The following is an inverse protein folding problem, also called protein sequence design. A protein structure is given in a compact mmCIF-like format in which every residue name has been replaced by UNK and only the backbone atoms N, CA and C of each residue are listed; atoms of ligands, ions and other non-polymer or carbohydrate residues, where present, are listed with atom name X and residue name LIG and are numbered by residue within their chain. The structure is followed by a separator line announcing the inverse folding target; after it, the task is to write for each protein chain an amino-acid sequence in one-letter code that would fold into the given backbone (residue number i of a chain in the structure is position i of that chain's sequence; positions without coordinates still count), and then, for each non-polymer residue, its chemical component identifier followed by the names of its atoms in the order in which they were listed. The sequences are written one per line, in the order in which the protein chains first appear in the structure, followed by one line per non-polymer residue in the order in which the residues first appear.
data_IF_315347834485
#
_entry.id   IF_315347834485
#
_cell.length_a   1.000
_cell.length_b   1.000
_cell.length_c   1.000
_cell.angle_alpha   90.00
_cell.angle_beta   90.00
_cell.angle_gamma   90.00
#
_symmetry.space_group_name_H-M   'P 1'
#
loop_
_entity.id
_entity.type
_entity.pdbx_description
1 polymer ?
#
# COMPACT_ATOMS: atom_id res chain seq x y z
N UNK A 1 29.14 4.42 14.38
CA UNK A 1 28.60 5.40 13.48
C UNK A 1 26.63 4.84 13.98
N UNK A 2 26.44 5.91 14.42
CA UNK A 2 25.00 5.58 14.67
C UNK A 2 23.71 5.94 13.19
N UNK A 3 23.85 4.67 12.49
CA UNK A 3 22.98 4.86 11.58
C UNK A 3 21.35 4.81 12.09
N UNK A 4 20.77 5.99 12.65
CA UNK A 4 19.16 5.62 12.93
C UNK A 4 18.50 5.91 12.08
N UNK A 5 17.80 4.76 11.84
CA UNK A 5 16.65 4.34 10.91
C UNK A 5 15.89 5.73 11.42
N UNK A 6 15.87 6.90 10.66
CA UNK A 6 15.13 7.75 10.55
C UNK A 6 13.49 7.57 10.23
N UNK A 7 13.31 6.40 10.02
CA UNK A 7 12.03 6.34 9.33
C UNK A 7 11.53 4.70 9.66
N UNK A 8 11.76 4.65 11.13
CA UNK A 8 11.09 3.76 12.41
C UNK A 8 10.66 4.65 13.84
N UNK A 9 9.66 5.14 13.44
CA UNK A 9 8.83 6.36 14.80
C UNK A 9 8.58 5.05 15.70
N UNK A 10 8.86 4.98 16.93
CA UNK A 10 9.29 4.28 18.10
C UNK A 10 7.42 3.44 18.70
N UNK A 11 7.39 2.45 19.38
CA UNK A 11 6.03 2.21 19.54
C UNK A 11 5.04 1.70 18.29
N UNK A 12 5.13 2.07 17.54
CA UNK A 12 3.72 1.44 16.34
C UNK A 12 4.53 0.94 14.87
N UNK A 13 6.08 0.87 14.88
CA UNK A 13 6.22 0.48 13.35
C UNK A 13 5.88 1.09 12.10
N UNK A 14 5.33 1.89 12.03
CA UNK A 14 4.52 3.03 11.02
C UNK A 14 5.88 3.86 10.13
N UNK A 15 5.78 3.34 9.39
CA UNK A 15 6.82 4.00 8.28
C UNK A 15 6.16 5.49 7.48
N UNK A 16 6.33 6.56 7.26
CA UNK A 16 6.28 7.57 6.56
C UNK A 16 5.02 7.56 6.00
N UNK A 17 5.06 6.40 4.53
CA UNK A 17 4.52 5.87 3.79
C UNK A 17 2.69 4.99 4.34
N UNK A 18 3.12 4.11 5.30
CA UNK A 18 1.59 4.28 6.56
C UNK A 18 0.90 5.79 6.62
N UNK A 19 1.55 6.86 6.90
CA UNK A 19 0.95 7.63 7.68
C UNK A 19 0.04 8.32 6.59
N UNK A 20 0.71 8.59 4.86
CA UNK A 20 0.18 9.26 3.93
C UNK A 20 -0.77 8.25 3.51
N UNK A 21 -1.07 7.16 3.46
CA UNK A 21 -1.84 5.84 3.07
C UNK A 21 -2.95 6.32 4.03
N UNK A 22 -2.84 6.65 5.15
CA UNK A 22 -4.25 6.76 5.87
C UNK A 22 -4.95 8.36 5.62
N UNK A 23 -4.18 8.90 4.85
CA UNK A 23 -5.32 10.05 4.67
C UNK A 23 -6.00 10.44 3.34
N UNK A 24 -6.47 10.81 3.17
CA UNK A 24 -7.59 11.22 2.04
C UNK A 24 -7.03 12.02 1.12
N UNK A 25 -5.60 12.97 1.15
CA UNK A 25 -5.40 13.72 -0.02
C UNK A 25 -3.83 13.15 -0.57
N UNK A 26 -4.37 12.99 -1.80
CA UNK A 26 -3.50 12.06 -3.07
C UNK A 26 -2.69 12.94 -3.19
N UNK A 27 -2.58 14.53 -3.14
CA UNK A 27 -1.64 15.55 -3.52
C UNK A 27 -0.81 15.46 -2.79
N UNK A 28 -0.85 15.53 -1.22
CA UNK A 28 -0.20 15.56 -0.44
C UNK A 28 0.63 14.12 -0.25
N UNK A 29 0.16 13.58 -0.80
CA UNK A 29 0.36 11.58 -0.51
C UNK A 29 1.94 11.73 -1.84
N UNK A 30 1.55 12.51 -2.84
CA UNK A 30 2.56 12.45 -4.12
C UNK A 30 3.55 13.21 -3.77
N UNK A 31 3.50 14.48 -3.17
CA UNK A 31 4.58 15.15 -3.14
C UNK A 31 5.34 14.56 -1.79
N UNK A 32 4.39 13.95 -1.01
CA UNK A 32 5.66 13.49 0.32
C UNK A 32 6.32 11.81 -0.62
N UNK A 33 5.49 11.33 -1.08
CA UNK A 33 6.02 9.91 -1.70
C UNK A 33 7.31 10.46 -3.24
N UNK A 34 7.36 11.33 -3.40
CA UNK A 34 7.90 11.62 -4.86
C UNK A 34 9.35 11.65 -4.59
N UNK A 35 10.31 11.69 -3.59
CA UNK A 35 11.73 11.50 -3.03
C UNK A 35 11.28 10.49 -2.10
N UNK A 36 10.58 9.79 -1.81
CA UNK A 36 10.60 8.75 -0.71
C UNK A 36 11.26 7.46 -1.21
N UNK A 37 12.14 6.95 -0.60
CA UNK A 37 12.58 5.51 -0.82
C UNK A 37 11.10 4.62 -0.38
N UNK A 38 11.28 3.82 -1.94
CA UNK A 38 9.99 2.83 -1.67
C UNK A 38 10.14 1.46 -1.21
N UNK A 39 11.54 1.18 -0.32
CA UNK A 39 12.12 -0.21 0.02
C UNK A 39 11.37 -0.59 1.04
N UNK A 40 10.17 0.29 1.61
CA UNK A 40 9.53 -0.14 2.93
C UNK A 40 7.85 0.29 2.48
N UNK A 41 7.57 -0.01 0.81
CA UNK A 41 5.97 0.36 0.71
C UNK A 41 5.04 -0.84 1.02
N UNK A 42 6.05 -2.22 1.40
CA UNK A 42 5.57 -3.46 2.38
C UNK A 42 5.30 -3.48 3.40
N UNK A 43 6.46 -2.72 4.19
CA UNK A 43 6.35 -2.78 5.95
C UNK A 43 5.11 -3.02 6.49
N UNK A 44 5.13 -3.77 7.13
CA UNK A 44 3.93 -4.25 8.21
C UNK A 44 3.86 -3.58 9.18
N UNK A 45 2.88 -2.82 9.42
CA UNK A 45 3.15 -2.14 11.18
C UNK A 45 2.54 -3.11 12.23
N UNK A 46 2.02 -2.69 13.22
CA UNK A 46 2.26 -3.43 14.61
C UNK A 46 1.02 -4.56 14.23
N UNK A 47 -0.02 -4.46 13.28
CA UNK A 47 -1.43 -4.96 13.16
C UNK A 47 -1.03 -5.92 11.66
N UNK A 48 0.20 -5.83 11.32
CA UNK A 48 0.64 -6.69 9.91
C UNK A 48 -0.11 -5.80 8.80
N UNK A 49 -0.39 -4.93 9.06
CA UNK A 49 -1.11 -4.00 7.64
C UNK A 49 0.00 -3.38 7.75
N UNK A 50 0.06 -3.11 5.70
CA UNK A 50 0.77 -2.35 4.83
C UNK A 50 0.13 -1.61 4.57
N UNK A 51 0.71 -0.34 4.30
CA UNK A 51 0.41 0.74 3.66
C UNK A 51 -0.91 0.45 2.59
N UNK A 52 -1.12 -0.39 1.86
CA UNK A 52 -2.33 -0.61 1.11
C UNK A 52 -3.61 -1.18 1.46
N UNK A 53 -3.44 -1.82 3.31
CA UNK A 53 -4.60 -2.02 3.89
C UNK A 53 -4.85 -0.54 4.61
N UNK A 54 -3.87 0.44 5.27
CA UNK A 54 -4.41 1.58 6.01
C UNK A 54 -5.39 2.32 4.56
N UNK A 55 -4.89 2.34 3.32
CA UNK A 55 -5.56 3.20 2.53
C UNK A 55 -6.87 2.78 2.05
N UNK A 56 -7.63 1.29 2.21
CA UNK A 56 -8.53 1.11 2.11
C UNK A 56 -9.12 1.63 3.21
N UNK A 57 -9.71 2.86 3.96
CA UNK A 57 -10.35 3.54 4.80
C UNK A 57 -11.51 3.66 4.53
N UNK A 58 -13.29 3.22 4.88
CA UNK A 58 -14.33 3.21 4.57
C UNK A 58 -14.63 4.51 4.90
N UNK A 59 -14.06 5.44 5.67
CA UNK A 59 -14.32 6.73 6.19
C UNK A 59 -14.11 7.82 5.02
N UNK A 60 -13.55 7.34 3.70
CA UNK A 60 -13.60 8.27 2.52
C UNK A 60 -14.28 7.97 1.52
N UNK A 61 -14.49 8.48 0.34
CA UNK A 61 -15.26 8.15 -0.61
C UNK A 61 -14.21 7.02 -1.42
N UNK A 62 -15.11 5.97 -1.92
CA UNK A 62 -14.51 4.98 -2.60
C UNK A 62 -13.34 5.61 -3.70
N UNK A 63 -13.97 6.46 -4.89
CA UNK A 63 -13.15 7.19 -5.65
C UNK A 63 -12.16 7.98 -4.78
N UNK A 64 -11.59 8.25 -4.05
CA UNK A 64 -10.61 9.02 -3.20
C UNK A 64 -9.88 7.31 -3.14
N UNK A 65 -10.08 6.70 -2.05
CA UNK A 65 -10.05 5.61 -1.85
C UNK A 65 -8.89 4.50 -2.87
N UNK A 66 -9.99 4.63 -4.09
CA UNK A 66 -9.49 3.85 -4.98
C UNK A 66 -8.16 4.75 -5.99
N UNK A 67 -7.94 6.35 -5.76
CA UNK A 67 -7.46 6.89 -6.61
C UNK A 67 -5.73 6.70 -5.94
N UNK A 68 -5.53 6.41 -4.47
CA UNK A 68 -4.72 6.30 -3.50
C UNK A 68 -4.15 4.79 -3.37
N UNK A 69 -4.83 3.32 -3.48
CA UNK A 69 -4.79 2.59 -3.87
C UNK A 69 -4.11 2.35 -5.43
N UNK A 70 -4.71 2.80 -6.39
CA UNK A 70 -3.50 3.11 -7.47
C UNK A 70 -3.07 3.43 -7.39
N UNK A 71 -2.34 4.24 -7.01
CA UNK A 71 -0.84 5.51 -6.53
C UNK A 71 -0.14 4.53 -5.99
N UNK A 72 -0.32 3.71 -4.71
CA UNK A 72 0.45 2.92 -4.36
C UNK A 72 1.06 1.75 -4.87
N UNK A 73 -0.33 1.14 -5.63
CA UNK A 73 -0.17 0.00 -6.73
C UNK A 73 1.18 0.48 -7.60
N UNK A 74 0.97 1.69 -8.34
CA UNK A 74 1.51 1.77 -9.38
C UNK A 74 3.37 2.07 -8.37
N UNK A 75 3.39 2.63 -7.63
CA UNK A 75 5.01 2.68 -7.06
C UNK A 75 5.07 0.93 -6.40
N UNK A 76 4.81 0.05 -6.80
CA UNK A 76 5.06 -1.65 -6.78
C UNK A 76 4.27 -1.92 -5.25
N UNK A 77 3.80 -1.27 -4.70
CA UNK A 77 2.69 -2.16 -3.17
C UNK A 77 2.48 -3.36 -3.82
N UNK A 78 2.23 -4.43 -3.25
CA UNK A 78 2.03 -5.59 -3.18
C UNK A 78 0.50 -5.92 -2.55
N UNK A 79 -0.37 -6.17 -3.16
CA UNK A 79 -1.86 -6.26 -2.76
C UNK A 79 -2.10 -8.03 -2.25
N UNK A 80 -1.39 -8.79 -2.41
CA UNK A 80 -1.47 -10.20 -2.04
C UNK A 80 -1.12 -10.36 -0.20
N UNK A 81 -0.46 -9.52 -0.06
CA UNK A 81 -0.03 -8.97 2.10
C UNK A 81 -1.30 -9.44 2.67
N UNK A 82 -1.17 -9.78 3.51
CA UNK A 82 -2.09 -9.96 4.58
C UNK A 82 -2.04 -9.46 5.91
N UNK A 83 -3.26 -9.30 6.49
CA UNK A 83 -2.62 -8.60 7.90
C UNK A 83 -3.02 -9.42 8.99
N UNK A 84 -2.93 -8.73 10.29
CA UNK A 84 -3.04 -10.05 10.96
C UNK A 84 -4.16 -10.15 11.28
N UNK A 85 -5.67 -10.54 10.74
CA UNK A 85 -7.21 -10.63 11.01
C UNK A 85 -6.95 -12.10 9.83
N UNK A 86 -5.91 -11.77 8.50
CA UNK A 86 -5.20 -12.94 7.74
C UNK A 86 -5.87 -12.23 6.45
N UNK A 87 -6.87 -10.95 6.33
CA UNK A 87 -7.39 -10.12 5.27
C UNK A 87 -6.22 -9.40 4.27
N UNK A 88 -6.41 -9.93 2.96
CA UNK A 88 -5.81 -9.00 2.10
C UNK A 88 -6.21 -7.58 1.64
N UNK A 89 -6.27 -6.13 1.34
CA UNK A 89 -6.78 -5.01 1.10
C UNK A 89 -7.76 -5.73 0.24
N UNK A 90 -7.87 -6.31 -0.73
CA UNK A 90 -8.92 -6.65 -1.52
C UNK A 90 -10.45 -7.53 -0.66
N UNK A 91 -9.97 -7.79 0.61
CA UNK A 91 -10.80 -8.73 1.59
C UNK A 91 -11.66 -7.66 2.32
N UNK A 92 -11.13 -6.73 2.72
CA UNK A 92 -11.51 -5.33 3.64
C UNK A 92 -12.26 -4.45 2.67
N UNK A 93 -11.75 -4.25 1.22
CA UNK A 93 -12.75 -3.39 0.02
C UNK A 93 -13.77 -3.88 -0.03
N UNK A 94 -14.05 -5.49 0.06
CA UNK A 94 -15.56 -6.15 -0.01
C UNK A 94 -15.98 -6.24 1.10
N UNK A 95 -15.63 -5.98 2.48
CA UNK A 95 -16.06 -6.21 3.47
C UNK A 95 -17.19 -4.49 3.52
N UNK A 96 -16.63 -3.94 3.00
CA UNK A 96 -16.98 -2.22 2.69
C UNK A 96 -17.77 -1.78 1.71
N UNK A 97 -17.74 -2.81 0.79
CA UNK A 97 -18.27 -2.76 -0.63
C UNK A 97 -18.26 -1.34 -1.11
N UNK A 98 -16.48 -1.39 -1.07
CA UNK A 98 -15.87 -0.01 -2.06
C UNK A 98 -15.53 -0.93 -3.41
N UNK A 99 -16.35 -0.87 -4.15
CA UNK A 99 -16.57 -1.24 -5.81
C UNK A 99 -15.26 -1.19 -5.81
N UNK A 100 -15.21 0.75 -6.71
CA UNK A 100 -13.56 0.64 -7.53
C UNK A 100 -12.43 0.38 -7.03
N UNK A 101 -12.40 0.67 -5.64
CA UNK A 101 -11.07 0.50 -5.04
C UNK A 101 -10.99 -1.28 -4.96
N UNK A 102 -12.02 -2.08 -4.84
CA UNK A 102 -11.65 -3.75 -5.21
C UNK A 102 -12.14 -4.04 -6.34
N UNK A 103 -12.10 -3.56 -7.64
CA UNK A 103 -11.74 -3.62 -8.95
C UNK A 103 -10.25 -3.16 -9.04
N UNK A 104 -9.62 -1.91 -8.68
CA UNK A 104 -8.21 -2.06 -8.78
C UNK A 104 -8.06 -2.97 -8.34
N UNK A 105 -7.88 -3.33 -6.77
CA UNK A 105 -6.89 -3.97 -6.42
C UNK A 105 -6.97 -5.43 -7.21
N UNK A 106 -8.25 -5.82 -7.34
CA UNK A 106 -8.55 -7.37 -8.25
C UNK A 106 -7.79 -7.09 -9.16
N UNK A 107 -8.20 -5.91 -10.26
CA UNK A 107 -7.21 -5.73 -11.69
C UNK A 107 -5.89 -5.94 -11.51
N UNK A 108 -4.83 -5.55 -9.89
CA UNK A 108 -3.43 -5.80 -9.92
C UNK A 108 -3.06 -7.14 -9.03
N UNK A 109 -3.86 -7.77 -8.64
CA UNK A 109 -3.75 -9.29 -8.67
C UNK A 109 -3.74 -10.09 -10.24
N UNK A 110 -4.70 -9.84 -10.21
CA UNK A 110 -4.80 -10.48 -12.06
C UNK A 110 -3.06 -9.70 -12.73
N UNK A 111 -2.90 -8.64 -12.56
CA UNK A 111 -1.49 -7.91 -13.29
C UNK A 111 0.25 -8.71 -12.58
N UNK A 112 -0.32 -9.14 -11.26
CA UNK A 112 0.91 -9.67 -10.52
C UNK A 112 0.72 -11.12 -10.84
N UNK A 113 0.06 -11.63 -10.65
CA UNK A 113 0.43 -13.41 -11.21
C UNK A 113 0.14 -13.74 -12.67
N UNK A 114 -0.12 -12.82 -13.53
CA UNK A 114 0.20 -13.10 -14.99
C UNK A 114 0.89 -12.06 -15.60
N UNK A 115 2.31 -11.68 -14.65
CA UNK A 115 3.15 -10.70 -15.33
C UNK A 115 3.91 -12.18 -16.32
N UNK A 116 4.15 -11.60 -17.14
CA UNK A 116 5.42 -12.87 -17.80
C UNK A 116 6.80 -12.99 -17.20
N UNK A 117 6.99 -14.24 -16.99
CA UNK A 117 8.22 -14.76 -16.58
C UNK A 117 9.77 -13.67 -17.32
N UNK A 118 10.08 -13.30 -18.08
CA UNK A 118 10.60 -12.69 -19.03
C UNK A 118 11.36 -11.31 -18.37
N UNK A 119 10.64 -10.63 -17.45
CA UNK A 119 11.11 -9.22 -16.89
C UNK A 119 12.04 -9.83 -15.64
N UNK A 120 12.40 -11.17 -14.79
CA UNK A 120 13.64 -11.13 -14.16
C UNK A 120 14.91 -11.60 -14.93
N UNK A 121 15.76 -10.75 -15.23
CA UNK A 121 16.71 -10.46 -15.43
C UNK A 121 17.51 -9.72 -14.13
N UNK A 122 17.75 -10.38 -13.32
CA UNK A 122 18.71 -9.67 -12.76
C UNK A 122 20.02 -8.93 -13.17
N UNK A 123 19.99 -7.84 -13.10
CA UNK A 123 21.08 -7.11 -13.15
C UNK A 123 22.26 -7.70 -11.75
N UNK A 124 23.07 -8.06 -12.63
CA UNK A 124 24.27 -8.57 -11.36
C UNK A 124 24.88 -7.30 -11.07
#
# INVERSE_FOLDING_TARGET
KYGANRWICDEIKKTPVHYVAQTSSIKITKVLLEDADLSYIDLQDLDLQTPLHLAVNPLFDDAKIAEMVEYLLSKGADPEIRDSNGQSPLDIAKSHRLKNTAHALRMAMYSFRYRPLSLFRKSS
#
